data_IF_442135680644
#
_entry.id   IF_442135680644
#
_cell.length_a   1.000
_cell.length_b   1.000
_cell.length_c   1.000
_cell.angle_alpha   90.00
_cell.angle_beta   90.00
_cell.angle_gamma   90.00
#
_symmetry.space_group_name_H-M   'P 1'
#
loop_
_entity.id
_entity.type
_entity.pdbx_description
1 polymer ?
#
# COMPACT_ATOMS: atom_id res chain seq x y z
N UNK A 1 -27.96 8.26 2.26
CA UNK A 1 -29.75 8.76 2.47
C UNK A 1 -30.80 9.27 1.56
N UNK A 2 -30.82 8.69 0.18
CA UNK A 2 -31.54 9.28 -0.72
C UNK A 2 -32.98 8.84 -1.05
N UNK A 3 -32.92 7.39 -0.66
CA UNK A 3 -33.76 6.52 -0.69
C UNK A 3 -35.22 6.73 0.76
N UNK A 4 -34.56 7.34 1.81
CA UNK A 4 -34.98 7.71 3.02
C UNK A 4 -35.86 8.99 2.69
N UNK A 5 -35.15 10.41 2.21
CA UNK A 5 -35.14 10.97 2.06
C UNK A 5 -36.89 11.42 0.42
N UNK A 6 -37.09 10.20 -0.15
CA UNK A 6 -38.13 9.95 -1.29
C UNK A 6 -39.11 9.23 -0.51
N UNK A 7 -39.43 8.84 0.71
CA UNK A 7 -40.03 8.47 1.47
C UNK A 7 -40.34 6.70 0.93
N UNK A 8 -39.39 6.19 0.78
CA UNK A 8 -39.26 4.95 0.14
C UNK A 8 -38.72 3.70 1.02
N UNK A 9 -37.66 4.13 2.09
CA UNK A 9 -36.80 3.05 2.94
C UNK A 9 -38.30 3.35 4.02
N UNK A 10 -39.63 3.22 4.25
CA UNK A 10 -40.26 3.16 5.55
C UNK A 10 -40.01 2.07 6.59
N UNK A 11 -39.12 0.65 6.53
CA UNK A 11 -38.94 -0.20 6.75
C UNK A 11 -37.00 0.21 8.05
N UNK A 12 -37.22 -1.44 9.18
CA UNK A 12 -35.86 -1.10 9.63
C UNK A 12 -34.86 -1.10 8.59
N UNK A 13 -33.64 -0.65 8.73
CA UNK A 13 -32.38 -1.24 7.30
C UNK A 13 -31.94 -2.76 7.23
N UNK A 14 -32.13 -3.41 6.61
CA UNK A 14 -31.69 -4.37 6.98
C UNK A 14 -30.31 -4.73 7.72
N UNK A 15 -30.35 -6.17 8.25
CA UNK A 15 -28.93 -6.80 9.22
C UNK A 15 -27.81 -5.97 8.04
N UNK A 16 -26.97 -5.82 8.82
CA UNK A 16 -25.22 -5.38 8.09
C UNK A 16 -25.21 -7.29 8.34
N UNK A 17 -25.01 -8.39 9.38
CA UNK A 17 -24.68 -9.31 8.81
C UNK A 17 -25.41 -10.37 7.73
N UNK A 18 -24.35 -11.13 7.46
CA UNK A 18 -25.11 -12.10 6.39
C UNK A 18 -25.83 -13.23 6.90
N UNK A 19 -26.87 -13.20 6.04
CA UNK A 19 -27.45 -14.11 7.02
C UNK A 19 -27.26 -15.86 6.31
N UNK A 20 -26.45 -15.83 5.49
CA UNK A 20 -25.77 -17.05 4.85
C UNK A 20 -24.20 -16.65 5.19
N UNK A 21 -23.53 -18.23 5.12
CA UNK A 21 -22.03 -18.22 5.44
C UNK A 21 -21.53 -18.17 4.09
N UNK A 22 -20.25 -17.69 4.23
CA UNK A 22 -19.40 -17.37 2.72
C UNK A 22 -19.42 -18.59 2.14
N UNK A 23 -19.65 -19.02 0.88
CA UNK A 23 -19.71 -20.24 0.07
C UNK A 23 -18.01 -20.51 0.18
N UNK A 24 -17.88 -21.80 -0.39
CA UNK A 24 -16.51 -22.21 -0.17
C UNK A 24 -16.24 -21.87 -1.55
N UNK A 25 -14.59 -22.72 -1.66
CA UNK A 25 -14.03 -22.29 -3.34
C UNK A 25 -14.91 -23.32 -4.54
N UNK A 26 -15.09 -23.99 -3.62
CA UNK A 26 -15.76 -25.21 -4.67
C UNK A 26 -16.89 -24.84 -5.19
N UNK A 27 -17.87 -24.19 -3.75
CA UNK A 27 -19.65 -23.63 -4.34
C UNK A 27 -19.52 -22.20 -5.47
N UNK A 28 -18.41 -21.63 -5.33
CA UNK A 28 -18.13 -20.44 -6.29
C UNK A 28 -17.58 -21.05 -7.24
N UNK A 29 -17.29 -21.89 -7.83
CA UNK A 29 -16.78 -22.22 -9.02
C UNK A 29 -17.50 -22.80 -9.77
N UNK A 30 -18.15 -24.17 -9.11
CA UNK A 30 -19.54 -24.73 -9.59
C UNK A 30 -20.36 -23.77 -9.80
N UNK A 31 -20.77 -22.78 -9.37
CA UNK A 31 -21.75 -21.68 -9.25
C UNK A 31 -21.42 -20.92 -10.87
N UNK A 32 -19.78 -20.53 -10.95
CA UNK A 32 -19.35 -19.98 -12.03
C UNK A 32 -19.28 -20.71 -13.48
N UNK A 33 -19.10 -22.07 -13.20
CA UNK A 33 -19.27 -22.94 -14.23
C UNK A 33 -20.50 -23.40 -15.15
N UNK A 34 -21.62 -23.12 -14.41
CA UNK A 34 -23.05 -23.59 -14.43
C UNK A 34 -24.05 -22.46 -14.75
N UNK A 35 -23.83 -20.95 -13.75
CA UNK A 35 -24.59 -19.65 -13.83
C UNK A 35 -24.17 -18.89 -14.15
N UNK A 36 -22.51 -18.54 -13.83
CA UNK A 36 -21.89 -17.71 -13.86
C UNK A 36 -21.36 -17.22 -14.69
N UNK A 37 -21.05 -17.91 -15.81
CA UNK A 37 -20.40 -17.68 -17.02
C UNK A 37 -21.03 -16.64 -17.80
N UNK A 38 -22.46 -16.73 -18.30
CA UNK A 38 -23.53 -16.08 -19.09
C UNK A 38 -24.00 -14.56 -18.07
N UNK A 39 -23.51 -14.64 -16.84
CA UNK A 39 -23.82 -13.42 -16.17
C UNK A 39 -22.27 -12.13 -16.27
N UNK A 40 -21.03 -13.14 -16.46
CA UNK A 40 -20.01 -12.18 -16.64
C UNK A 40 -19.91 -11.96 -17.73
N UNK A 41 -20.43 -12.64 -18.93
CA UNK A 41 -20.20 -12.31 -20.34
C UNK A 41 -21.14 -10.97 -20.53
N UNK A 42 -22.16 -11.05 -20.09
CA UNK A 42 -23.70 -9.52 -20.05
C UNK A 42 -23.12 -8.66 -19.17
N UNK A 43 -22.02 -8.65 -18.12
CA UNK A 43 -21.32 -7.77 -17.00
C UNK A 43 -20.12 -7.18 -17.76
N UNK A 44 -19.60 -7.96 -18.90
CA UNK A 44 -18.31 -7.63 -19.88
C UNK A 44 -18.85 -6.77 -20.60
N UNK A 45 -20.06 -7.41 -21.12
CA UNK A 45 -20.65 -6.34 -22.79
C UNK A 45 -21.28 -4.72 -22.06
N UNK A 46 -21.70 -5.09 -20.95
CA UNK A 46 -22.48 -3.59 -20.24
C UNK A 46 -20.98 -2.43 -19.69
N UNK A 47 -20.10 -3.19 -19.30
CA UNK A 47 -18.84 -2.19 -18.99
C UNK A 47 -17.79 -2.49 -19.63
N UNK A 48 -17.37 -3.49 -20.26
CA UNK A 48 -16.24 -2.67 -21.31
C UNK A 48 -15.92 -1.94 -22.37
N UNK A 49 -17.09 -1.69 -22.91
CA UNK A 49 -17.30 -0.84 -23.50
C UNK A 49 -16.76 0.90 -23.30
N UNK A 50 -17.57 1.03 -22.35
CA UNK A 50 -16.87 2.34 -21.67
C UNK A 50 -15.95 2.58 -21.04
N UNK A 51 -15.29 1.72 -20.62
CA UNK A 51 -14.03 1.13 -19.69
C UNK A 51 -13.12 1.79 -21.60
N UNK A 52 -13.25 1.23 -22.37
CA UNK A 52 -12.89 1.47 -24.06
C UNK A 52 -12.69 2.52 -24.48
N UNK A 53 -13.97 2.68 -24.30
CA UNK A 53 -14.14 4.72 -24.63
C UNK A 53 -13.52 5.54 -23.73
N UNK A 54 -13.26 5.88 -23.02
CA UNK A 54 -12.26 6.09 -21.94
C UNK A 54 -11.16 6.23 -21.89
N UNK A 55 -10.47 4.87 -22.15
CA UNK A 55 -9.07 4.88 -22.75
C UNK A 55 -8.82 5.50 -23.63
N UNK A 56 -9.70 4.86 -24.65
CA UNK A 56 -9.29 5.62 -26.16
C UNK A 56 -9.28 6.90 -25.69
N UNK A 57 -10.53 7.64 -25.26
CA UNK A 57 -10.62 9.45 -25.55
C UNK A 57 -9.20 10.25 -24.84
N UNK A 58 -8.74 8.85 -23.52
CA UNK A 58 -7.25 9.51 -22.70
C UNK A 58 -6.14 9.49 -23.26
N UNK A 59 -6.20 8.51 -24.24
CA UNK A 59 -4.82 8.22 -25.35
C UNK A 59 -5.24 9.91 -26.20
N UNK A 60 -6.27 9.93 -26.81
CA UNK A 60 -6.54 10.84 -27.98
C UNK A 60 -6.03 11.97 -27.44
N UNK A 61 -6.44 12.95 -25.71
CA UNK A 61 -6.24 13.40 -24.77
C UNK A 61 -4.76 13.95 -24.93
N UNK A 62 -3.55 12.75 -25.05
CA UNK A 62 -2.53 12.63 -24.92
C UNK A 62 -1.16 13.43 -24.09
N UNK A 63 -2.09 13.83 -22.96
CA UNK A 63 -1.52 14.87 -22.00
C UNK A 63 -1.65 14.47 -20.44
N UNK A 64 -1.94 13.16 -20.50
CA UNK A 64 -2.09 12.33 -18.77
C UNK A 64 -0.94 12.26 -18.23
N UNK A 65 0.20 11.54 -19.14
CA UNK A 65 1.68 11.63 -18.87
C UNK A 65 2.51 12.81 -18.60
N UNK A 66 2.04 13.67 -19.13
CA UNK A 66 2.75 15.19 -18.60
C UNK A 66 2.06 15.39 -17.39
N UNK A 67 1.00 15.99 -16.99
CA UNK A 67 0.13 15.78 -15.85
C UNK A 67 0.62 14.59 -14.75
N UNK A 68 0.91 14.06 -15.04
CA UNK A 68 1.01 12.34 -14.30
C UNK A 68 2.51 12.82 -13.85
N UNK A 69 3.19 13.29 -14.19
CA UNK A 69 4.90 13.44 -14.32
C UNK A 69 4.80 15.21 -13.51
N UNK A 70 4.37 15.61 -13.54
CA UNK A 70 4.38 17.07 -13.13
C UNK A 70 3.64 16.66 -11.76
N UNK A 71 2.50 15.82 -11.56
CA UNK A 71 2.10 15.84 -9.89
C UNK A 71 3.19 15.20 -9.30
N UNK A 72 4.00 14.01 -9.77
CA UNK A 72 4.64 13.11 -9.45
C UNK A 72 6.20 14.12 -8.62
N UNK A 73 6.41 15.17 -9.68
CA UNK A 73 7.43 15.73 -9.19
C UNK A 73 7.06 16.56 -8.07
N UNK A 74 5.78 17.62 -8.33
CA UNK A 74 5.06 18.30 -7.03
C UNK A 74 5.03 17.36 -5.35
N UNK A 75 4.41 16.36 -5.74
CA UNK A 75 4.88 15.77 -4.52
C UNK A 75 6.44 15.81 -3.90
N UNK A 76 6.88 14.64 -4.85
CA UNK A 76 8.53 14.69 -4.36
C UNK A 76 9.00 15.74 -3.61
N UNK A 77 8.65 17.15 -4.39
CA UNK A 77 9.48 18.05 -4.32
C UNK A 77 8.66 18.65 -2.49
N UNK A 78 7.23 18.51 -2.44
CA UNK A 78 6.67 18.63 -0.95
C UNK A 78 7.28 17.88 -0.12
N UNK A 79 7.19 16.78 -0.20
CA UNK A 79 7.82 15.18 0.49
C UNK A 79 9.30 15.96 1.28
N UNK A 80 10.05 16.37 -0.27
CA UNK A 80 11.84 16.30 0.24
C UNK A 80 11.79 18.07 1.17
N UNK A 81 10.77 18.95 1.02
CA UNK A 81 10.61 20.25 2.24
C UNK A 81 10.23 19.62 3.37
N UNK A 82 9.72 18.44 3.74
CA UNK A 82 9.65 17.75 4.94
C UNK A 82 10.66 17.49 5.68
N UNK A 83 11.87 17.02 4.67
CA UNK A 83 12.63 16.14 5.31
C UNK A 83 14.09 17.33 5.73
N UNK A 84 14.32 16.93 7.06
CA UNK A 84 15.53 17.91 7.47
C UNK A 84 16.69 17.62 6.42
N UNK A 85 17.39 18.53 6.75
CA UNK A 85 19.00 18.14 5.79
C UNK A 85 19.49 17.52 6.35
N UNK A 86 20.11 15.79 5.94
CA UNK A 86 20.93 15.29 6.68
C UNK A 86 22.18 15.98 6.93
N UNK A 87 22.77 16.29 7.97
CA UNK A 87 24.04 16.81 8.53
C UNK A 87 24.99 16.13 7.68
N UNK A 88 25.55 16.71 6.69
CA UNK A 88 27.08 16.46 6.12
C UNK A 88 27.91 16.98 6.96
N UNK A 89 28.66 15.49 7.84
CA UNK A 89 29.78 15.25 8.68
C UNK A 89 30.80 15.60 7.05
N UNK A 90 31.13 17.15 7.87
CA UNK A 90 32.19 17.41 6.40
C UNK A 90 33.16 17.03 7.56
N UNK A 91 34.13 15.71 7.24
CA UNK A 91 35.84 15.51 7.95
C UNK A 91 36.43 16.53 7.92
N UNK A 92 36.52 17.48 9.47
CA UNK A 92 37.67 18.57 8.81
C UNK A 92 38.85 17.83 8.71
N UNK A 93 39.89 18.17 7.68
CA UNK A 93 41.37 17.86 7.65
C UNK A 93 42.02 18.20 8.60
N UNK A 94 42.70 17.59 9.33
CA UNK A 94 43.35 17.53 10.80
C UNK A 94 42.66 17.21 11.70
N UNK A 95 41.49 16.62 11.88
CA UNK A 95 41.24 16.10 13.12
C UNK A 95 41.76 14.46 13.17
N UNK A 96 43.30 14.20 14.09
CA UNK A 96 44.03 13.38 14.28
C UNK A 96 43.20 12.54 15.07
N UNK A 97 42.89 11.02 15.09
CA UNK A 97 43.05 10.53 15.62
C UNK A 97 43.59 10.19 16.24
N UNK A 98 43.50 10.27 18.20
CA UNK A 98 43.84 9.94 18.72
C UNK A 98 44.00 8.58 19.06
N UNK A 99 44.60 7.39 19.03
CA UNK A 99 44.46 6.33 19.29
C UNK A 99 44.73 5.82 20.93
N UNK A 100 43.45 5.38 20.98
CA UNK A 100 43.03 5.06 22.25
C UNK A 100 43.33 3.70 22.98
N UNK A 101 44.26 3.98 23.36
CA UNK A 101 45.24 3.18 24.04
C UNK A 101 44.49 1.56 24.48
N UNK A 102 44.82 0.59 23.53
CA UNK A 102 44.69 -0.89 24.06
C UNK A 102 44.78 -1.16 26.08
N UNK A 103 44.01 -1.00 26.15
CA UNK A 103 44.02 -1.42 27.55
C UNK A 103 45.01 -2.82 27.67
N UNK A 104 46.29 -3.01 28.36
CA UNK A 104 46.73 -3.96 27.94
C UNK A 104 46.42 -5.21 28.79
N UNK A 105 46.48 -6.08 28.30
CA UNK A 105 45.90 -7.28 28.32
C UNK A 105 46.66 -8.06 29.11
N UNK A 106 47.27 -8.27 30.76
CA UNK A 106 48.63 -8.70 31.10
C UNK A 106 47.78 -8.76 32.75
N UNK A 107 47.11 -8.60 32.93
CA UNK A 107 46.99 -9.47 34.43
C UNK A 107 45.88 -10.94 34.34
N UNK A 108 46.57 -12.17 33.86
CA UNK A 108 45.61 -12.95 34.19
C UNK A 108 46.35 -13.53 35.68
N UNK A 109 45.15 -13.57 36.40
CA UNK A 109 45.33 -14.40 37.76
C UNK A 109 44.10 -16.39 37.62
N UNK A 110 44.65 -16.89 37.93
CA UNK A 110 43.80 -17.86 37.35
C UNK A 110 43.21 -18.69 39.04
N UNK A 111 41.36 -18.60 38.83
CA UNK A 111 41.31 -19.55 38.94
C UNK A 111 40.77 -20.16 40.59
N UNK A 112 39.77 -19.93 41.22
CA UNK A 112 39.05 -20.83 42.11
C UNK A 112 37.29 -20.78 42.06
N UNK A 113 37.28 -22.00 41.08
CA UNK A 113 35.61 -21.99 41.54
C UNK A 113 35.49 -23.58 42.13
N UNK A 114 34.26 -24.55 42.46
CA UNK A 114 33.73 -24.73 42.87
C UNK A 114 33.33 -24.94 43.78
N UNK A 115 31.75 -24.39 44.87
CA UNK A 115 30.91 -25.54 45.42
C UNK A 115 30.84 -26.03 46.48
N UNK A 116 29.54 -26.61 47.35
CA UNK A 116 28.02 -26.42 46.69
C UNK A 116 27.39 -25.60 47.61
#
# INVERSE_FOLDING_TARGET
AVLARAGLATGAPPSPDPEHPAPTRAARLWWLATAGTGWVARRCTDLLPGLLRLAAEEVRHGTGAELDARASAETAGALAALVPPRPVFTTRPGIRRVPVGRPDSDTVHPARSPAP
#
